data_IF_200879651200
#
_entry.id   IF_200879651200
#
_cell.length_a   1.000
_cell.length_b   1.000
_cell.length_c   1.000
_cell.angle_alpha   90.00
_cell.angle_beta   90.00
_cell.angle_gamma   90.00
#
_symmetry.space_group_name_H-M   'P 1'
#
loop_
_entity.id
_entity.type
_entity.pdbx_description
1 polymer ?
#
# COMPACT_ATOMS: atom_id res chain seq x y z
N UNK A 1 33.63 -32.22 58.16
CA UNK A 1 33.27 -31.12 57.33
C UNK A 1 31.87 -31.19 57.25
N UNK A 2 32.09 -29.75 57.48
CA UNK A 2 30.22 -29.18 57.93
C UNK A 2 29.96 -27.79 56.49
N UNK A 3 29.78 -27.97 55.54
CA UNK A 3 29.73 -26.95 54.98
C UNK A 3 28.51 -26.03 55.27
N UNK A 4 28.72 -24.99 55.53
CA UNK A 4 27.22 -23.96 56.15
C UNK A 4 26.24 -24.02 54.48
N UNK A 5 24.49 -24.01 55.13
CA UNK A 5 23.94 -24.14 53.71
C UNK A 5 24.01 -22.37 53.52
N UNK A 6 23.91 -22.76 52.00
CA UNK A 6 24.11 -20.91 51.24
C UNK A 6 22.70 -20.65 52.09
N UNK A 7 22.79 -18.95 52.11
CA UNK A 7 21.95 -18.45 52.21
C UNK A 7 20.49 -18.22 51.48
N UNK A 8 19.15 -18.43 51.49
CA UNK A 8 18.16 -18.02 50.92
C UNK A 8 18.37 -16.64 50.15
N UNK A 9 19.13 -15.76 50.99
CA UNK A 9 19.51 -14.17 50.79
C UNK A 9 20.16 -14.30 49.61
N UNK A 10 21.56 -14.91 48.77
CA UNK A 10 22.23 -15.12 47.76
C UNK A 10 21.45 -15.66 46.46
N UNK A 11 20.65 -16.52 46.72
CA UNK A 11 18.90 -16.81 45.78
C UNK A 11 18.32 -15.84 45.43
N UNK A 12 17.84 -14.75 46.36
CA UNK A 12 17.31 -13.78 46.03
C UNK A 12 17.93 -12.37 45.40
N UNK A 13 19.10 -12.41 45.23
CA UNK A 13 19.97 -11.72 44.10
C UNK A 13 20.32 -12.17 42.77
N UNK A 14 20.08 -13.58 42.56
CA UNK A 14 20.56 -13.80 41.41
C UNK A 14 19.23 -13.42 40.32
N UNK A 15 17.87 -12.98 41.09
CA UNK A 15 17.24 -12.38 40.13
C UNK A 15 16.90 -11.48 39.84
N UNK A 16 18.35 -10.94 38.75
CA UNK A 16 18.44 -10.07 38.15
C UNK A 16 17.06 -9.96 37.27
N UNK A 17 16.93 -9.50 36.92
CA UNK A 17 15.58 -8.82 35.86
C UNK A 17 15.96 -8.78 34.96
N UNK A 18 16.35 -9.75 34.27
CA UNK A 18 17.07 -10.17 32.63
C UNK A 18 15.93 -8.65 31.85
N UNK A 19 16.03 -7.87 31.51
CA UNK A 19 14.93 -6.83 30.73
C UNK A 19 15.09 -7.43 29.56
N UNK A 20 14.61 -7.93 28.82
CA UNK A 20 13.77 -8.34 27.01
C UNK A 20 14.14 -7.59 26.08
N UNK A 21 14.96 -6.99 25.85
CA UNK A 21 15.02 -6.24 25.06
C UNK A 21 14.26 -6.13 23.73
N UNK A 22 12.84 -5.43 23.69
CA UNK A 22 12.24 -5.61 22.59
C UNK A 22 12.02 -5.24 21.43
N UNK A 23 12.19 -5.82 20.04
CA UNK A 23 13.09 -6.10 18.93
C UNK A 23 11.33 -4.72 18.51
N UNK A 24 12.24 -3.89 17.52
CA UNK A 24 11.03 -2.81 16.68
C UNK A 24 9.58 -3.38 16.16
N UNK A 25 9.94 -4.72 15.87
CA UNK A 25 8.78 -5.28 15.24
C UNK A 25 7.66 -5.74 16.24
N UNK A 26 8.83 -6.00 17.13
CA UNK A 26 7.95 -6.74 18.79
C UNK A 26 7.25 -5.55 19.27
N UNK A 27 8.00 -4.08 19.26
CA UNK A 27 6.97 -3.15 19.65
C UNK A 27 5.54 -2.66 18.69
N UNK A 28 5.78 -2.77 17.71
CA UNK A 28 4.98 -1.99 16.57
C UNK A 28 3.71 -3.26 17.01
N UNK A 29 4.23 -4.50 16.90
CA UNK A 29 3.01 -5.61 17.00
C UNK A 29 2.29 -5.24 18.53
N UNK A 30 2.94 -4.70 19.42
CA UNK A 30 2.32 -4.75 20.61
C UNK A 30 1.48 -3.39 20.89
N UNK A 31 1.90 -2.49 19.98
CA UNK A 31 1.21 -1.41 20.01
C UNK A 31 -0.06 -1.50 19.11
N UNK A 32 0.03 -1.99 18.20
CA UNK A 32 -1.49 -2.44 17.21
C UNK A 32 -2.37 -3.20 17.92
N UNK A 33 -1.71 -3.98 19.22
CA UNK A 33 -2.36 -4.83 19.61
C UNK A 33 -3.05 -4.12 21.24
N UNK A 34 -2.96 -2.86 21.58
CA UNK A 34 -3.36 -2.09 22.57
C UNK A 34 -4.86 -1.80 22.39
N UNK A 35 -5.95 -2.03 23.17
CA UNK A 35 -7.28 -2.46 23.31
C UNK A 35 -7.65 -0.93 22.67
N UNK A 36 -7.28 0.60 23.03
CA UNK A 36 -7.64 1.84 22.15
C UNK A 36 -7.07 1.65 20.45
N UNK A 37 -6.21 0.91 20.15
CA UNK A 37 -5.95 0.23 18.44
C UNK A 37 -7.32 -0.30 17.95
N UNK A 38 -7.54 -1.27 18.64
CA UNK A 38 -8.36 -2.28 18.50
C UNK A 38 -9.68 -1.68 18.09
N UNK A 39 -10.28 -0.93 19.51
CA UNK A 39 -11.28 -0.05 19.11
C UNK A 39 -11.39 0.87 17.80
N UNK A 40 -10.51 1.34 18.22
CA UNK A 40 -10.18 2.64 16.42
C UNK A 40 -10.02 1.40 15.09
N UNK A 41 -9.57 0.34 14.89
CA UNK A 41 -9.69 -0.36 13.64
C UNK A 41 -11.01 -0.96 13.58
N UNK A 42 -11.84 -1.62 14.88
CA UNK A 42 -13.33 -1.56 14.99
C UNK A 42 -13.65 -1.02 13.79
N UNK A 43 -13.66 0.78 14.57
CA UNK A 43 -14.76 1.59 13.99
C UNK A 43 -14.35 1.78 12.52
N UNK A 44 -13.13 1.52 12.06
CA UNK A 44 -12.60 1.61 10.42
C UNK A 44 -13.18 0.84 9.64
N UNK A 45 -13.06 -0.73 10.55
CA UNK A 45 -13.67 -1.76 9.55
C UNK A 45 -14.72 -1.65 9.38
N UNK A 46 -14.93 -2.59 7.96
CA UNK A 46 -16.41 -3.12 7.55
C UNK A 46 -16.74 -4.16 8.49
N UNK A 47 -18.42 -4.01 8.26
CA UNK A 47 -19.00 -5.55 9.62
C UNK A 47 -18.21 -6.63 9.19
N UNK A 48 -17.87 -7.25 8.08
CA UNK A 48 -16.86 -9.05 7.75
C UNK A 48 -15.79 -8.98 8.07
N UNK A 49 -14.71 -7.35 8.61
CA UNK A 49 -13.49 -8.05 8.74
C UNK A 49 -13.51 -7.78 10.47
N UNK A 50 -13.10 -8.39 10.98
CA UNK A 50 -12.69 -8.18 12.63
C UNK A 50 -11.24 -7.46 12.78
N UNK A 51 -11.30 -6.75 13.79
CA UNK A 51 -9.61 -6.20 13.77
C UNK A 51 -8.52 -6.87 14.19
N UNK A 52 -8.93 -8.12 15.09
CA UNK A 52 -7.93 -9.32 15.13
C UNK A 52 -7.48 -10.12 13.43
N UNK A 53 -8.18 -9.99 13.16
CA UNK A 53 -7.83 -10.62 11.81
C UNK A 53 -6.79 -9.20 11.07
N UNK A 54 -7.08 -8.20 10.86
CA UNK A 54 -6.81 -7.46 10.58
C UNK A 54 -5.49 -6.79 11.29
N UNK A 55 -4.97 -7.44 12.43
CA UNK A 55 -3.89 -6.95 13.35
C UNK A 55 -2.98 -8.22 12.86
N UNK A 56 -3.61 -9.44 12.49
CA UNK A 56 -3.06 -11.00 12.00
C UNK A 56 -2.37 -10.60 10.54
N UNK A 57 -3.24 -10.33 9.78
CA UNK A 57 -2.50 -9.60 8.50
C UNK A 57 -1.45 -8.52 8.42
N UNK A 58 -1.54 -7.57 9.16
CA UNK A 58 -0.90 -6.65 9.40
C UNK A 58 0.66 -7.06 9.89
N UNK A 59 0.64 -7.46 11.14
CA UNK A 59 1.58 -8.47 11.78
C UNK A 59 2.67 -9.55 10.28
N UNK A 60 1.60 -10.26 9.82
CA UNK A 60 2.48 -11.08 8.46
C UNK A 60 3.37 -10.29 7.68
N UNK A 61 2.58 -9.08 7.47
CA UNK A 61 3.22 -7.97 6.27
C UNK A 61 4.21 -7.01 6.99
N UNK A 62 4.39 -7.00 8.31
CA UNK A 62 5.83 -6.79 8.71
C UNK A 62 6.50 -7.76 8.76
N UNK A 63 6.57 -8.93 9.38
CA UNK A 63 7.87 -10.21 8.98
C UNK A 63 7.62 -10.39 7.30
N UNK A 64 6.84 -10.15 6.76
CA UNK A 64 7.48 -10.54 5.19
C UNK A 64 8.33 -9.36 4.57
N UNK A 65 8.27 -7.87 5.47
CA UNK A 65 8.92 -6.36 5.09
C UNK A 65 9.36 -6.11 6.39
N UNK A 66 10.60 -6.59 6.94
CA UNK A 66 11.22 -5.91 8.21
C UNK A 66 11.03 -4.84 8.26
N UNK A 67 11.51 -3.95 7.23
CA UNK A 67 12.04 -2.38 7.26
C UNK A 67 10.20 -1.77 7.40
N UNK A 68 9.63 -2.54 7.55
CA UNK A 68 7.77 -1.57 7.99
C UNK A 68 8.36 -1.47 9.55
N UNK A 69 8.82 -1.93 9.65
CA UNK A 69 8.81 -1.95 11.63
C UNK A 69 10.32 -0.97 11.97
N UNK A 70 10.81 -0.64 10.83
CA UNK A 70 11.47 1.05 11.39
C UNK A 70 10.66 2.37 11.02
N UNK A 71 9.24 1.63 10.08
CA UNK A 71 8.62 3.60 9.70
C UNK A 71 8.23 4.01 10.71
N UNK A 72 8.15 5.48 10.93
CA UNK A 72 6.85 5.86 11.54
C UNK A 72 5.72 5.34 11.80
N UNK A 73 5.58 5.15 13.06
CA UNK A 73 4.63 4.30 14.11
C UNK A 73 3.02 5.32 13.82
N UNK A 74 2.98 6.21 13.31
CA UNK A 74 1.66 6.95 13.14
C UNK A 74 1.81 6.84 11.83
N UNK A 75 2.47 7.08 11.10
CA UNK A 75 2.19 6.51 9.57
C UNK A 75 1.97 5.05 8.84
N UNK A 76 2.59 4.05 9.59
CA UNK A 76 1.94 3.00 9.94
C UNK A 76 0.45 2.45 10.27
N UNK A 77 0.24 3.09 11.30
CA UNK A 77 -0.95 2.74 11.73
C UNK A 77 -2.61 3.76 10.96
N UNK A 78 -1.92 4.79 10.43
CA UNK A 78 -2.53 5.79 9.13
C UNK A 78 -3.11 5.05 7.89
N UNK A 79 -1.74 4.12 7.62
CA UNK A 79 -1.87 3.00 6.69
C UNK A 79 -2.74 2.19 6.76
N UNK A 80 -2.69 1.42 7.83
CA UNK A 80 -3.62 0.58 8.10
C UNK A 80 -5.21 0.92 8.53
N UNK A 81 -5.05 1.87 8.99
CA UNK A 81 -6.36 2.42 9.03
C UNK A 81 -7.24 3.08 8.01
N UNK A 82 -6.27 3.37 6.91
CA UNK A 82 -7.40 3.27 5.91
C UNK A 82 -7.53 1.99 4.98
N UNK A 83 -6.82 0.84 4.77
CA UNK A 83 -6.89 -0.27 4.25
C UNK A 83 -8.24 -0.79 4.98
N UNK A 84 -8.33 -0.51 6.12
CA UNK A 84 -9.33 -1.14 6.96
C UNK A 84 -10.44 -0.04 6.59
N UNK A 85 -10.70 1.00 6.51
CA UNK A 85 -11.74 2.22 5.48
C UNK A 85 -12.04 1.33 4.22
N UNK A 86 -11.52 1.17 3.88
CA UNK A 86 -11.75 0.65 2.34
C UNK A 86 -12.23 -1.18 1.85
N UNK A 87 -11.85 -1.66 3.28
CA UNK A 87 -12.00 -3.09 3.57
C UNK A 87 -11.07 -3.72 2.45
N UNK A 88 -10.01 -2.68 2.40
CA UNK A 88 -8.68 -4.05 1.72
C UNK A 88 -7.70 -4.52 2.87
N UNK A 89 -7.46 -5.80 2.54
CA UNK A 89 -6.59 -6.50 3.36
C UNK A 89 -4.97 -6.21 2.74
N UNK A 90 -4.14 -5.99 3.35
CA UNK A 90 -2.86 -5.72 3.19
C UNK A 90 -2.18 -7.28 2.51
N UNK A 91 -1.49 -7.15 1.46
CA UNK A 91 -0.55 -8.27 1.08
C UNK A 91 -0.60 -8.77 -0.19
N UNK A 92 0.23 -9.60 -0.37
CA UNK A 92 0.41 -9.80 -1.75
C UNK A 92 -0.40 -11.12 -2.20
N UNK A 93 -1.17 -11.40 -1.20
CA UNK A 93 -2.13 -12.72 -2.36
C UNK A 93 -3.67 -12.68 -2.92
N UNK A 94 -3.73 -11.24 -2.68
CA UNK A 94 -4.60 -10.68 -3.43
C UNK A 94 -4.78 -9.61 -4.42
N UNK A 95 -3.26 -9.52 -4.49
CA UNK A 95 -3.14 -8.01 -4.97
C UNK A 95 -3.61 -6.71 -5.12
N UNK A 96 -4.49 -6.51 -3.52
CA UNK A 96 -5.59 -5.73 -3.37
C UNK A 96 -4.94 -4.31 -3.10
N UNK A 97 -4.21 -4.42 -2.18
CA UNK A 97 -3.28 -3.53 -1.15
C UNK A 97 -1.95 -4.05 -0.91
N UNK A 98 -1.21 -2.98 -0.50
CA UNK A 98 0.26 -3.01 -0.03
C UNK A 98 0.40 -1.98 1.13
N UNK A 99 0.89 -2.16 2.14
CA UNK A 99 2.38 -1.29 3.11
C UNK A 99 3.33 -1.66 2.97
N UNK A 100 4.16 -0.36 2.45
CA UNK A 100 5.47 -0.30 1.81
C UNK A 100 6.15 1.20 2.34
N UNK A 101 7.70 1.10 2.99
CA UNK A 101 8.49 1.73 3.37
C UNK A 101 8.77 2.68 2.33
N UNK A 102 8.75 4.01 2.56
CA UNK A 102 8.85 5.44 1.88
C UNK A 102 9.94 6.38 2.26
N UNK A 103 11.20 5.91 2.00
CA UNK A 103 12.43 6.80 2.82
C UNK A 103 12.29 8.14 2.38
N UNK A 104 12.15 9.19 3.25
CA UNK A 104 12.08 10.44 2.93
C UNK A 104 13.50 10.72 2.97
N UNK A 105 14.50 11.66 2.12
CA UNK A 105 15.80 11.63 2.18
C UNK A 105 15.99 13.13 2.05
N UNK A 106 16.75 13.57 2.74
CA UNK A 106 17.40 15.47 2.46
C UNK A 106 18.91 15.08 2.60
N UNK A 107 19.41 16.23 1.45
CA UNK A 107 20.48 15.97 1.02
C UNK A 107 21.16 16.77 2.42
N UNK A 108 22.07 15.98 3.30
CA UNK A 108 23.00 16.93 3.99
C UNK A 108 24.69 16.92 3.63
N UNK A 109 25.22 18.05 3.16
CA UNK A 109 26.42 18.25 2.21
C UNK A 109 26.28 17.80 0.50
N UNK A 110 27.30 16.32 0.23
CA UNK A 110 27.04 15.95 -0.18
C UNK A 110 26.50 14.62 -0.45
N UNK A 111 25.83 14.47 0.33
CA UNK A 111 24.98 12.90 0.91
C UNK A 111 23.57 12.96 0.72
N UNK A 112 23.09 12.08 -0.18
CA UNK A 112 21.45 12.36 0.83
C UNK A 112 21.56 11.04 2.06
N UNK A 113 20.90 11.60 3.08
CA UNK A 113 20.51 10.66 4.44
C UNK A 113 19.09 10.24 4.84
N UNK A 114 18.54 9.38 4.88
CA UNK A 114 17.38 9.10 4.97
C UNK A 114 17.09 10.02 6.50
N UNK A 115 15.98 10.53 6.22
CA UNK A 115 15.69 11.25 7.70
C UNK A 115 14.51 10.61 8.20
N UNK A 116 13.55 10.18 7.57
CA UNK A 116 12.15 9.30 8.18
C UNK A 116 11.93 8.16 7.11
N UNK A 117 11.35 6.94 7.35
CA UNK A 117 10.54 6.30 6.63
C UNK A 117 9.11 6.19 6.88
N UNK A 118 8.54 6.48 6.29
CA UNK A 118 6.87 6.54 6.69
C UNK A 118 6.27 5.25 5.74
N UNK A 119 5.29 4.84 6.05
CA UNK A 119 4.69 3.91 5.72
C UNK A 119 3.46 4.26 4.61
N UNK A 120 3.51 3.67 3.77
CA UNK A 120 2.54 4.11 2.27
C UNK A 120 1.44 3.23 2.37
N UNK A 121 0.07 2.90 1.89
CA UNK A 121 -0.51 2.37 1.27
C UNK A 121 -0.62 2.43 -0.42
N UNK A 122 -0.45 1.19 -1.18
CA UNK A 122 -0.24 1.24 -2.36
C UNK A 122 -1.17 0.09 -2.50
N UNK A 123 -2.54 1.21 -3.66
CA UNK A 123 -3.69 0.47 -3.92
C UNK A 123 -3.37 -0.79 -4.99
N UNK A 124 -3.08 -1.63 -5.54
CA UNK A 124 -3.36 -2.91 -6.92
C UNK A 124 -4.07 -2.66 -7.61
N UNK A 125 -3.85 -2.52 -8.68
CA UNK A 125 -5.47 -2.29 -9.82
C UNK A 125 -6.36 -3.34 -9.60
N UNK A 126 -5.97 -4.75 -8.61
CA UNK A 126 -7.13 -5.60 -8.69
C UNK A 126 -8.27 -5.08 -7.50
N UNK A 127 -7.44 -5.03 -6.42
CA UNK A 127 -8.25 -3.80 -5.35
C UNK A 127 -8.81 -2.35 -5.93
N UNK A 128 -8.36 -1.92 -6.82
CA UNK A 128 -8.97 -0.40 -7.16
C UNK A 128 -10.56 -0.86 -8.54
N UNK A 129 -9.96 -2.30 -9.57
CA UNK A 129 -11.41 -2.56 -9.41
C UNK A 129 -12.55 -3.75 -9.00
N UNK A 130 -12.10 -3.96 -7.54
CA UNK A 130 -13.06 -4.25 -6.41
C UNK A 130 -13.37 -3.29 -5.62
N UNK A 131 -12.90 -2.37 -5.70
CA UNK A 131 -13.65 -0.96 -5.04
C UNK A 131 -14.68 -0.58 -5.58
N UNK A 132 -14.41 -0.42 -7.37
CA UNK A 132 -15.24 -0.03 -8.26
C UNK A 132 -16.38 -0.81 -8.51
N UNK A 133 -16.61 -2.25 -8.69
CA UNK A 133 -17.50 -3.37 -7.98
C UNK A 133 -18.49 -2.59 -7.25
N UNK A 134 -18.10 -2.60 -6.36
CA UNK A 134 -18.68 -2.25 -4.80
C UNK A 134 -19.78 -1.12 -4.79
N UNK A 135 -19.75 -0.52 -5.64
CA UNK A 135 -21.01 0.62 -6.23
C UNK A 135 -22.02 0.09 -6.64
N UNK A 136 -21.95 -1.24 -7.13
CA UNK A 136 -22.89 -1.46 -8.12
C UNK A 136 -23.58 -1.60 -9.28
N UNK A 137 -22.87 -0.21 -9.57
CA UNK A 137 -22.91 0.15 -10.97
C UNK A 137 -21.88 -0.16 -12.29
N UNK A 138 -21.10 -0.69 -11.65
CA UNK A 138 -19.89 -1.13 -12.41
C UNK A 138 -19.98 -2.75 -12.42
N UNK A 139 -20.21 -3.28 -13.91
CA UNK A 139 -20.35 -4.61 -14.55
C UNK A 139 -18.87 -5.35 -14.08
N UNK A 140 -17.92 -4.52 -14.99
CA UNK A 140 -17.27 -4.83 -15.61
C UNK A 140 -15.83 -3.98 -15.33
N UNK A 141 -14.17 -4.04 -15.54
CA UNK A 141 -13.56 -3.38 -15.49
C UNK A 141 -12.19 -4.42 -16.11
N UNK A 142 -11.61 -3.75 -17.21
CA UNK A 142 -10.11 -4.62 -18.09
C UNK A 142 -9.72 -3.73 -18.31
N UNK A 143 -8.51 -4.08 -18.45
CA UNK A 143 -7.20 -3.41 -19.33
C UNK A 143 -6.52 -4.35 -20.07
N UNK A 144 -5.97 -3.92 -21.25
CA UNK A 144 -5.16 -4.55 -22.33
C UNK A 144 -3.97 -3.58 -22.82
N UNK A 145 -3.03 -4.27 -23.12
CA UNK A 145 -1.86 -3.67 -23.95
C UNK A 145 -2.54 -4.58 -25.49
N UNK A 146 -2.02 -2.96 -25.70
CA UNK A 146 -2.06 -3.19 -27.81
C UNK A 146 -0.74 -2.89 -28.19
N UNK A 147 0.28 -3.97 -29.07
CA UNK A 147 1.03 -4.46 -29.60
C UNK A 147 1.16 -3.47 -31.51
N UNK A 148 2.41 -3.20 -31.31
CA UNK A 148 2.41 -3.24 -32.99
C UNK A 148 2.09 -4.87 -33.90
N UNK A 149 1.56 -4.08 -35.10
CA UNK A 149 0.47 -5.29 -35.52
C UNK A 149 -0.84 -5.83 -35.03
N UNK A 150 -1.56 -4.97 -34.14
CA UNK A 150 -2.98 -5.39 -33.32
C UNK A 150 -3.78 -4.30 -34.09
N UNK A 151 -4.66 -5.06 -34.95
CA UNK A 151 -6.04 -3.87 -35.22
C UNK A 151 -6.51 -3.15 -34.25
N UNK A 152 -6.07 -2.23 -33.91
CA UNK A 152 -6.65 -1.05 -33.10
C UNK A 152 -7.17 0.51 -33.44
N UNK A 153 -8.26 0.87 -32.97
CA UNK A 153 -8.58 1.85 -33.21
C UNK A 153 -9.90 2.52 -32.15
N UNK A 154 -9.51 3.56 -31.92
CA UNK A 154 -10.78 4.38 -31.06
C UNK A 154 -10.66 5.54 -31.67
N UNK A 155 -12.19 6.25 -30.83
CA UNK A 155 -12.90 7.55 -31.06
C UNK A 155 -13.38 7.98 -29.68
N UNK A 156 -13.27 9.15 -29.37
CA UNK A 156 -13.90 10.01 -28.35
C UNK A 156 -15.13 11.11 -28.69
N UNK A 157 -15.47 10.69 -29.97
CA UNK A 157 -16.49 11.68 -30.41
C UNK A 157 -17.70 11.46 -29.80
N UNK A 158 -18.78 12.33 -29.99
CA UNK A 158 -19.77 12.28 -29.41
C UNK A 158 -20.60 10.63 -28.99
N UNK A 159 -19.75 10.00 -29.88
CA UNK A 159 -20.09 8.76 -30.24
C UNK A 159 -18.64 7.88 -29.84
N UNK A 160 -18.57 7.39 -28.69
CA UNK A 160 -17.33 6.86 -28.37
C UNK A 160 -17.09 5.16 -28.65
N UNK A 161 -15.89 5.29 -29.45
CA UNK A 161 -15.89 3.45 -30.01
C UNK A 161 -14.59 3.42 -29.50
N UNK A 162 -14.20 2.01 -29.12
CA UNK A 162 -12.93 1.10 -29.05
C UNK A 162 -12.84 -0.60 -29.58
N UNK A 163 -12.45 -0.63 -30.92
CA UNK A 163 -11.54 -1.93 -31.43
C UNK A 163 -10.62 -2.01 -31.03
N UNK A 164 -10.39 -3.23 -30.72
CA UNK A 164 -9.22 -4.04 -30.17
C UNK A 164 -8.99 -5.20 -30.89
N UNK A 165 -8.15 -5.72 -32.18
CA UNK A 165 -8.29 -7.20 -32.14
C UNK A 165 -6.93 -7.79 -32.30
N UNK A 166 -6.45 -8.21 -31.07
CA UNK A 166 -4.98 -8.51 -30.93
C UNK A 166 -4.33 -9.83 -32.24
N UNK A 167 -3.18 -9.43 -32.44
CA UNK A 167 -2.85 -10.11 -33.04
C UNK A 167 -1.83 -11.45 -32.11
N UNK A 168 -1.50 -12.43 -32.38
CA UNK A 168 -0.51 -13.51 -31.97
C UNK A 168 1.06 -13.26 -31.77
N UNK A 169 1.56 -12.50 -32.03
CA UNK A 169 3.12 -11.87 -31.49
C UNK A 169 2.86 -11.29 -30.12
N UNK A 170 2.92 -11.99 -29.32
CA UNK A 170 3.15 -11.22 -27.51
C UNK A 170 4.49 -10.70 -27.69
N UNK A 171 5.65 -10.52 -28.19
CA UNK A 171 6.82 -10.34 -28.31
C UNK A 171 6.88 -8.64 -28.91
N UNK A 172 6.06 -8.34 -29.77
CA UNK A 172 5.51 -6.87 -30.25
C UNK A 172 5.98 -5.86 -29.38
N UNK A 173 6.30 -4.98 -29.79
CA UNK A 173 6.26 -3.66 -28.92
C UNK A 173 5.31 -3.54 -28.84
N UNK A 174 5.07 -2.79 -27.11
CA UNK A 174 3.98 -2.14 -27.10
C UNK A 174 3.17 -0.55 -27.25
N UNK A 175 2.49 -0.27 -27.99
CA UNK A 175 2.09 1.19 -28.45
C UNK A 175 1.05 1.99 -27.86
N UNK A 176 0.23 1.35 -27.50
CA UNK A 176 -0.61 1.99 -26.20
C UNK A 176 -1.25 0.62 -24.98
N UNK A 177 -2.05 0.91 -23.83
CA UNK A 177 -2.51 0.31 -22.94
C UNK A 177 -3.81 1.34 -22.52
N UNK A 178 -4.99 0.57 -22.82
CA UNK A 178 -5.93 0.86 -22.30
C UNK A 178 -6.84 0.24 -21.17
N UNK A 179 -7.88 0.81 -20.78
CA UNK A 179 -8.96 0.55 -19.70
C UNK A 179 -10.85 0.30 -20.23
N UNK A 180 -11.12 -0.14 -20.18
CA UNK A 180 -12.82 -0.53 -19.85
C UNK A 180 -13.45 -0.47 -19.33
N UNK A 181 -14.79 0.00 -18.50
CA UNK A 181 -15.42 -0.14 -17.58
C UNK A 181 -16.93 -0.40 -18.52
N UNK A 182 -17.61 -1.10 -17.90
CA UNK A 182 -18.87 -1.53 -18.47
C UNK A 182 -19.74 -1.25 -17.29
N UNK A 183 -20.68 -0.43 -17.54
CA UNK A 183 -21.80 0.05 -16.39
C UNK A 183 -23.26 -0.78 -16.85
N UNK A 184 -23.76 -1.22 -15.69
CA UNK A 184 -24.92 -1.65 -15.63
C UNK A 184 -26.31 -0.92 -16.78
N UNK A 185 -26.33 0.33 -16.78
CA UNK A 185 -26.99 1.19 -17.58
C UNK A 185 -26.65 0.83 -19.07
N UNK A 186 -25.64 -0.10 -19.42
CA UNK A 186 -25.43 -0.08 -20.66
C UNK A 186 -24.36 0.95 -21.29
N UNK A 187 -23.93 2.22 -20.26
CA UNK A 187 -22.60 2.77 -20.37
C UNK A 187 -21.48 1.97 -20.82
N UNK A 188 -20.53 2.71 -21.86
CA UNK A 188 -19.49 2.54 -21.49
C UNK A 188 -18.14 3.39 -21.39
N UNK A 189 -17.22 3.22 -20.40
CA UNK A 189 -16.21 4.04 -20.15
C UNK A 189 -14.62 3.52 -20.82
N UNK A 190 -14.19 4.46 -21.02
CA UNK A 190 -12.79 3.66 -21.97
C UNK A 190 -11.90 5.02 -21.37
N UNK A 191 -10.16 4.46 -21.25
CA UNK A 191 -9.67 5.40 -21.34
C UNK A 191 -8.34 4.98 -22.38
N UNK A 192 -7.57 5.86 -22.74
CA UNK A 192 -6.38 5.16 -24.06
C UNK A 192 -5.23 6.17 -23.59
N UNK A 193 -4.04 4.94 -22.99
CA UNK A 193 -2.55 5.90 -23.16
C UNK A 193 -1.48 5.06 -24.12
N UNK A 194 -1.08 6.14 -25.06
CA UNK A 194 0.21 5.55 -25.67
C UNK A 194 0.98 5.57 -24.60
N UNK A 195 2.18 4.07 -25.50
CA UNK A 195 3.16 4.42 -24.35
C UNK A 195 3.95 5.12 -24.13
N UNK A 196 3.93 6.32 -24.52
CA UNK A 196 5.04 7.82 -24.29
C UNK A 196 4.15 8.19 -23.27
N UNK A 197 3.02 7.87 -23.05
CA UNK A 197 2.45 8.33 -21.85
C UNK A 197 2.47 7.50 -20.41
N UNK A 198 2.58 6.67 -20.95
CA UNK A 198 2.52 5.25 -19.71
C UNK A 198 4.33 5.50 -19.39
N UNK A 199 5.04 5.55 -20.27
CA UNK A 199 6.56 5.87 -19.67
C UNK A 199 6.63 7.48 -19.61
N UNK A 200 5.97 8.41 -19.31
CA UNK A 200 5.81 9.56 -18.44
C UNK A 200 5.38 9.40 -17.33
N UNK A 201 4.66 8.60 -16.93
CA UNK A 201 3.71 8.20 -15.52
C UNK A 201 5.15 7.39 -15.01
N UNK A 202 5.47 6.31 -15.95
CA UNK A 202 7.32 5.80 -15.19
C UNK A 202 8.61 6.57 -14.85
N UNK A 203 8.63 7.42 -15.60
CA UNK A 203 9.42 8.55 -15.19
C UNK A 203 9.14 9.70 -13.76
N UNK A 204 8.15 10.07 -13.94
CA UNK A 204 7.90 10.69 -12.51
C UNK A 204 7.82 9.71 -11.07
N UNK A 205 7.39 8.39 -11.24
CA UNK A 205 7.58 7.13 -9.84
C UNK A 205 8.53 7.01 -9.23
N UNK A 206 8.57 6.94 -8.16
CA UNK A 206 9.63 6.46 -7.43
C UNK A 206 10.39 5.44 -7.47
N UNK A 207 9.18 4.16 -7.91
CA UNK A 207 9.81 3.45 -8.40
C UNK A 207 10.27 2.92 -9.80
N UNK A 208 10.26 3.79 -11.04
CA UNK A 208 10.23 4.11 -12.55
C UNK A 208 11.46 3.38 -12.85
N UNK A 209 12.50 3.67 -11.79
CA UNK A 209 13.90 2.72 -12.76
C UNK A 209 14.25 1.40 -11.85
N UNK A 210 13.42 1.03 -11.13
CA UNK A 210 13.27 -0.56 -9.79
C UNK A 210 12.32 -1.36 -9.94
N UNK A 211 12.23 -2.40 -9.44
CA UNK A 211 11.14 -2.73 -8.56
C UNK A 211 9.71 -3.38 -9.92
N UNK A 212 8.47 -3.16 -9.45
CA UNK A 212 7.70 -3.65 -10.54
C UNK A 212 7.34 -3.12 -12.17
N UNK A 213 7.95 -1.99 -12.14
CA UNK A 213 8.22 -1.07 -13.72
C UNK A 213 8.98 -1.53 -13.98
N UNK A 214 10.18 -2.54 -13.81
CA UNK A 214 11.23 -3.32 -14.35
C UNK A 214 10.79 -4.32 -14.69
N UNK A 215 10.02 -4.99 -13.62
CA UNK A 215 10.13 -6.98 -13.60
C UNK A 215 8.60 -6.92 -14.31
N UNK A 216 7.53 -5.75 -14.33
CA UNK A 216 6.07 -6.30 -14.44
C UNK A 216 5.48 -4.99 -14.78
N UNK A 217 5.96 -4.57 -15.98
CA UNK A 217 6.24 -2.92 -17.03
C UNK A 217 4.67 -3.27 -17.36
N UNK A 218 3.95 -4.02 -17.74
CA UNK A 218 2.56 -4.22 -18.58
C UNK A 218 1.38 -4.35 -17.23
N UNK A 219 1.56 -4.82 -16.20
CA UNK A 219 1.03 -4.69 -15.09
C UNK A 219 0.86 -3.02 -14.27
N UNK A 220 2.25 -2.30 -14.61
CA UNK A 220 2.36 -1.15 -14.04
C UNK A 220 1.60 -0.19 -15.10
N UNK A 221 1.57 -0.66 -16.38
CA UNK A 221 0.95 0.33 -17.43
C UNK A 221 -0.43 -0.11 -17.08
N UNK A 222 -1.21 -1.01 -16.84
CA UNK A 222 -2.38 -1.17 -16.89
C UNK A 222 -3.04 -1.04 -15.09
N UNK A 223 -1.96 -0.82 -14.47
CA UNK A 223 -2.51 -0.10 -12.91
C UNK A 223 -2.94 1.45 -13.60
N UNK A 224 -2.04 2.16 -14.38
CA UNK A 224 -1.65 3.76 -14.77
C UNK A 224 -2.89 3.87 -15.39
N UNK A 225 -3.51 3.23 -16.08
CA UNK A 225 -4.45 3.63 -17.21
C UNK A 225 -6.22 3.40 -16.80
N UNK A 226 -5.77 2.12 -15.69
CA UNK A 226 -7.07 1.59 -14.84
C UNK A 226 -7.30 3.24 -13.58
N UNK A 227 -6.75 3.69 -13.35
CA UNK A 227 -6.59 4.52 -12.64
C UNK A 227 -6.95 5.76 -13.05
N UNK A 228 -6.46 6.19 -14.18
CA UNK A 228 -7.08 7.27 -15.08
C UNK A 228 -8.91 7.12 -14.89
N UNK A 229 -9.08 6.11 -15.86
CA UNK A 229 -10.31 5.52 -15.85
C UNK A 229 -11.57 5.81 -14.48
N UNK A 230 -10.91 5.66 -13.51
CA UNK A 230 -11.47 5.48 -12.44
C UNK A 230 -12.13 6.58 -11.99
N UNK A 231 -11.39 7.69 -12.31
CA UNK A 231 -11.86 9.22 -12.12
C UNK A 231 -12.98 9.56 -12.75
N UNK A 232 -13.63 9.11 -13.93
CA UNK A 232 -14.99 9.07 -14.31
C UNK A 232 -15.95 7.77 -14.12
N UNK A 233 -15.49 7.15 -13.05
CA UNK A 233 -16.79 6.22 -12.53
C UNK A 233 -17.27 6.58 -11.72
N UNK A 234 -18.66 5.77 -11.67
CA UNK A 234 -19.64 6.30 -10.73
C UNK A 234 -19.47 5.61 -9.33
N UNK A 235 -18.31 6.14 -8.28
CA UNK A 235 -17.68 4.98 -7.46
C UNK A 235 -17.84 6.20 -5.83
N UNK A 236 -17.32 5.44 -5.18
CA UNK A 236 -17.92 6.61 -4.01
C UNK A 236 -16.95 7.44 -3.49
N UNK A 237 -16.82 8.55 -2.99
CA UNK A 237 -16.13 9.64 -2.65
C UNK A 237 -15.06 8.91 -1.74
N UNK A 238 -14.94 8.01 -0.43
CA UNK A 238 -14.30 7.45 -0.44
C UNK A 238 -13.56 6.78 -1.26
N UNK A 239 -14.00 6.21 -2.05
CA UNK A 239 -12.63 5.52 -2.82
C UNK A 239 -11.65 6.30 -3.84
N UNK A 240 -12.75 7.17 -4.75
CA UNK A 240 -12.02 8.00 -5.49
C UNK A 240 -10.32 8.94 -4.69
N UNK A 241 -11.31 9.37 -3.29
CA UNK A 241 -9.95 9.35 -2.47
C UNK A 241 -9.14 8.65 -1.91
N UNK A 242 -8.96 7.32 -2.09
CA UNK A 242 -8.43 6.09 -1.99
C UNK A 242 -7.46 6.10 -3.16
N UNK A 243 -8.15 6.27 -4.57
CA UNK A 243 -7.08 6.29 -5.92
C UNK A 243 -6.44 7.39 -5.74
N UNK A 244 -6.71 8.83 -5.22
CA UNK A 244 -6.07 9.93 -5.42
C UNK A 244 -4.98 10.08 -4.61
N UNK A 245 -4.97 9.42 -3.29
CA UNK A 245 -3.85 8.89 -2.57
C UNK A 245 -2.70 7.68 -2.65
N UNK A 246 -3.25 7.16 -3.40
CA UNK A 246 -2.19 6.06 -4.01
C UNK A 246 -1.46 6.72 -5.48
N UNK A 247 -2.20 7.92 -5.76
CA UNK A 247 -1.33 8.71 -6.83
C UNK A 247 -0.33 9.39 -6.37
N UNK A 248 -0.27 9.90 -5.11
CA UNK A 248 0.60 10.32 -4.28
C UNK A 248 1.71 9.63 -4.28
N UNK A 249 1.74 8.68 -3.81
CA UNK A 249 2.29 8.03 -3.38
C UNK A 249 3.56 7.38 -4.28
N UNK A 250 2.61 7.35 -5.62
CA UNK A 250 3.28 6.78 -6.75
C UNK A 250 4.14 7.79 -7.30
N UNK A 251 3.94 8.93 -6.93
CA UNK A 251 4.34 10.35 -7.19
C UNK A 251 5.55 10.68 -5.80
N UNK A 252 5.50 9.78 -5.02
CA UNK A 252 6.72 10.33 -4.10
C UNK A 252 6.21 11.27 -3.24
N UNK A 253 4.61 11.75 -3.34
CA UNK A 253 4.05 13.06 -2.40
C UNK A 253 3.61 11.67 -0.57
N UNK A 254 3.95 12.60 0.09
CA UNK A 254 3.58 12.23 1.16
C UNK A 254 1.60 12.21 1.28
N UNK A 255 1.28 11.15 1.78
CA UNK A 255 -0.33 10.34 1.79
C UNK A 255 -0.82 10.98 3.24
N UNK A 256 -0.09 12.10 3.57
CA UNK A 256 -0.11 12.65 5.33
C UNK A 256 -0.90 11.62 5.99
N UNK A 257 -0.81 10.40 5.97
CA UNK A 257 -0.92 9.15 6.78
C UNK A 257 -0.85 9.49 8.33
N UNK A 258 -0.06 9.73 8.87
CA UNK A 258 0.82 10.37 10.42
C UNK A 258 -0.53 11.27 10.62
N UNK A 259 -1.08 12.38 9.68
CA UNK A 259 -1.87 12.94 10.28
C UNK A 259 -3.98 12.83 9.87
N UNK A 260 -3.89 11.39 9.65
CA UNK A 260 -5.19 10.43 9.65
C UNK A 260 -5.62 10.13 11.08
N UNK A 261 -4.52 9.98 11.91
CA UNK A 261 -4.19 9.55 13.30
C UNK A 261 -4.12 10.11 14.07
N UNK A 262 -5.08 11.25 15.01
CA UNK A 262 -5.05 11.91 16.19
C UNK A 262 -5.32 10.91 17.33
N UNK A 263 -4.60 10.20 17.78
CA UNK A 263 -4.09 9.97 18.74
C UNK A 263 -3.45 9.90 19.83
N UNK A 264 -3.41 10.27 21.04
CA UNK A 264 -2.44 10.65 21.93
C UNK A 264 -1.45 9.89 22.35
N UNK A 265 0.09 10.23 21.78
CA UNK A 265 1.11 9.09 21.58
C UNK A 265 2.14 8.96 23.04
N UNK A 266 1.90 8.42 24.14
CA UNK A 266 2.68 7.88 25.06
C UNK A 266 4.38 7.63 24.38
N UNK A 267 5.17 8.15 23.97
CA UNK A 267 6.19 7.49 23.51
C UNK A 267 6.60 6.83 24.60
N UNK A 268 7.00 5.44 23.76
CA UNK A 268 7.64 4.41 24.49
C UNK A 268 8.97 4.86 24.78
N UNK A 269 9.90 5.34 25.45
CA UNK A 269 11.09 5.49 25.31
C UNK A 269 11.87 4.32 25.44
N UNK A 270 12.79 4.05 24.34
CA UNK A 270 13.73 3.10 24.33
C UNK A 270 14.63 4.17 24.92
N UNK A 271 15.14 3.58 25.62
CA UNK A 271 16.59 3.34 26.34
C UNK A 271 17.69 3.47 25.84
N UNK A 272 18.15 4.26 24.91
CA UNK A 272 19.48 4.40 24.05
C UNK A 272 20.04 4.80 25.31
N UNK A 273 20.74 3.92 26.36
CA UNK A 273 21.93 3.94 27.06
C UNK A 273 23.21 4.05 26.47
N UNK A 274 23.86 5.46 25.63
CA UNK A 274 25.02 5.12 25.13
C UNK A 274 26.06 5.16 26.45
N UNK A 275 26.47 3.73 26.28
CA UNK A 275 28.13 3.48 26.54
C UNK A 275 28.65 5.16 26.45
N UNK A 276 29.31 5.63 27.88
CA UNK A 276 30.65 6.05 28.36
C UNK A 276 31.51 5.39 27.95
#
# INVERSE_FOLDING_TARGET
MNNPPLAQADLQKAQAQTKVVTTKDQALIQFINKPSMKAQLAAALPRHMTPDRMIRIVTTEIRKTPALANCDMQSFVGAVVQCSQLGLEPGNALGHAYILPFDKKRKEGDRWVTVKTDAQLIIGYRGMIDLARRSGQIVSISARTVRDGDKFHFEYGLNENLTHVPGENEDAPITHVYAVARLKDGGVQFEVMTFKQVEKVRTQSKAGTNGPWVSHWEEMAKKTVIRRLFKYLPVSIEMLKAVVLDEKADANIDQDNAAIFEGEFEEVQTNEQGSE
#
